data_IF_580878019698
#
_entry.id   IF_580878019698
#
_cell.length_a   1.000
_cell.length_b   1.000
_cell.length_c   1.000
_cell.angle_alpha   90.00
_cell.angle_beta   90.00
_cell.angle_gamma   90.00
#
_symmetry.space_group_name_H-M   'P 1'
#
loop_
_entity.id
_entity.type
_entity.pdbx_description
1 polymer ?
#
# COMPACT_ATOMS: atom_id res chain seq x y z
N UNK A 1 -13.83 -3.94 17.90
CA UNK A 1 -13.45 -4.80 19.59
C UNK A 1 -12.64 -5.34 19.38
N UNK A 2 -11.64 -4.77 20.57
CA UNK A 2 -10.05 -5.27 20.75
C UNK A 2 -9.63 -6.47 21.35
N UNK A 3 -8.42 -6.95 20.19
CA UNK A 3 -7.92 -7.86 20.18
C UNK A 3 -6.34 -7.99 20.54
N UNK A 4 -6.63 -8.06 22.15
CA UNK A 4 -4.81 -7.51 22.41
C UNK A 4 -4.19 -9.31 22.42
N UNK A 5 -4.40 -10.33 22.17
CA UNK A 5 -2.90 -11.22 21.28
C UNK A 5 -2.28 -10.54 20.15
N UNK A 6 -3.44 -10.52 19.25
CA UNK A 6 -3.42 -10.05 18.42
C UNK A 6 -2.49 -8.74 17.52
N UNK A 7 -2.80 -7.47 18.47
CA UNK A 7 -2.49 -6.46 18.53
C UNK A 7 -0.89 -6.58 19.25
N UNK A 8 -0.55 -7.31 20.37
CA UNK A 8 0.84 -7.70 20.65
C UNK A 8 1.58 -8.04 19.82
N UNK A 9 1.06 -9.55 19.06
CA UNK A 9 1.87 -9.87 17.89
C UNK A 9 2.19 -9.31 16.93
N UNK A 10 1.01 -8.48 15.93
CA UNK A 10 1.25 -7.61 14.62
C UNK A 10 2.32 -6.39 15.41
N UNK A 11 2.37 -6.11 17.12
CA UNK A 11 3.04 -4.84 17.04
C UNK A 11 4.65 -5.50 17.18
N UNK A 12 5.07 -7.01 17.10
CA UNK A 12 6.37 -7.36 17.32
C UNK A 12 7.18 -7.98 16.13
N UNK A 13 5.74 -8.36 14.94
CA UNK A 13 6.03 -8.54 13.58
C UNK A 13 6.36 -7.36 13.03
N UNK A 14 5.55 -6.37 12.83
CA UNK A 14 5.67 -4.82 12.52
C UNK A 14 7.27 -4.37 12.70
N UNK A 15 7.82 -4.38 14.00
CA UNK A 15 8.79 -3.78 14.42
C UNK A 15 9.92 -4.80 14.04
N UNK A 16 10.00 -6.16 14.09
CA UNK A 16 10.74 -7.36 13.06
C UNK A 16 10.64 -6.84 11.92
N UNK A 17 9.69 -7.06 10.67
CA UNK A 17 9.94 -6.68 9.53
C UNK A 17 10.75 -5.14 9.12
N UNK A 18 10.40 -3.94 10.25
CA UNK A 18 11.18 -2.79 9.85
C UNK A 18 12.71 -2.61 10.50
N UNK A 19 13.43 -3.60 10.98
CA UNK A 19 14.01 -3.42 11.43
C UNK A 19 14.81 -4.58 10.47
N UNK A 20 14.49 -5.66 9.67
CA UNK A 20 14.28 -6.66 9.01
C UNK A 20 15.00 -7.75 9.99
N UNK A 21 14.71 -8.03 10.75
CA UNK A 21 14.68 -9.43 11.55
C UNK A 21 13.62 -10.42 11.10
N UNK A 22 12.94 -9.75 10.25
CA UNK A 22 11.59 -10.94 9.55
C UNK A 22 11.89 -10.19 8.11
N UNK A 23 11.48 -11.74 7.60
CA UNK A 23 11.14 -11.50 5.91
C UNK A 23 10.26 -10.85 5.95
N UNK A 24 9.45 -10.23 4.06
CA UNK A 24 8.25 -9.77 3.66
C UNK A 24 7.60 -11.39 3.77
N UNK A 25 8.11 -12.73 3.46
CA UNK A 25 7.77 -13.77 3.07
C UNK A 25 6.99 -14.65 4.23
N UNK A 26 7.58 -14.45 5.56
CA UNK A 26 7.38 -14.52 6.74
C UNK A 26 6.20 -13.49 7.34
N UNK A 27 6.04 -12.40 7.25
CA UNK A 27 5.05 -11.45 7.38
C UNK A 27 3.66 -11.69 6.29
N UNK A 28 3.42 -12.10 4.85
CA UNK A 28 2.81 -12.45 4.33
C UNK A 28 2.06 -13.24 4.86
N UNK A 29 3.00 -14.70 5.38
CA UNK A 29 2.30 -15.39 6.09
C UNK A 29 1.09 -15.00 6.99
N UNK A 30 1.93 -14.50 8.06
CA UNK A 30 1.28 -13.97 9.23
C UNK A 30 -0.07 -12.63 8.62
N UNK A 31 -0.09 -12.02 7.83
CA UNK A 31 -0.99 -11.30 7.17
C UNK A 31 -2.07 -11.77 6.40
N UNK A 32 -1.84 -12.71 5.66
CA UNK A 32 -3.50 -13.60 4.70
C UNK A 32 -3.97 -14.55 5.83
N UNK A 33 -2.65 -15.02 7.07
CA UNK A 33 -3.66 -16.45 7.77
C UNK A 33 -4.09 -15.61 9.11
N UNK A 34 -3.67 -14.40 9.90
CA UNK A 34 -4.29 -13.83 10.85
C UNK A 34 -4.86 -12.37 11.06
N UNK A 35 -4.29 -11.54 10.13
CA UNK A 35 -4.34 -10.21 10.42
C UNK A 35 -5.10 -9.29 9.35
N UNK A 36 -5.52 -9.88 8.11
CA UNK A 36 -6.45 -9.71 7.07
C UNK A 36 -7.67 -9.90 7.31
N UNK A 37 -8.22 -11.24 8.00
CA UNK A 37 -9.53 -11.43 8.33
C UNK A 37 -9.91 -11.13 10.21
N UNK A 38 -8.97 -10.29 10.59
CA UNK A 38 -9.14 -9.99 12.09
C UNK A 38 -10.23 -8.81 12.89
N UNK A 39 -11.43 -9.30 13.24
CA UNK A 39 -12.06 -8.59 13.93
C UNK A 39 -11.93 -6.95 14.45
N UNK A 40 -10.39 -6.73 14.58
CA UNK A 40 -10.14 -5.52 15.40
C UNK A 40 -9.63 -4.62 14.34
N UNK A 41 -9.94 -3.56 14.10
CA UNK A 41 -10.08 -2.54 12.87
C UNK A 41 -8.63 -1.87 12.88
N UNK A 42 -8.06 -1.89 13.81
CA UNK A 42 -6.51 -1.60 14.34
C UNK A 42 -5.69 -2.46 13.58
N UNK A 43 -5.69 -3.76 13.89
CA UNK A 43 -5.06 -5.02 13.76
C UNK A 43 -4.55 -5.00 12.05
N UNK A 44 -6.22 -4.80 12.00
CA UNK A 44 -6.27 -4.38 9.72
C UNK A 44 -5.42 -3.76 9.43
N UNK A 45 -5.87 -2.39 9.57
CA UNK A 45 -5.08 -1.18 9.30
C UNK A 45 -3.86 -0.83 8.95
N UNK A 46 -3.21 -1.43 10.57
CA UNK A 46 -1.72 -1.41 10.92
C UNK A 46 -0.93 -2.80 9.76
N UNK A 47 -1.63 -3.30 9.71
CA UNK A 47 -1.52 -4.87 9.24
C UNK A 47 -1.06 -4.28 7.64
N UNK A 48 -2.13 -3.94 7.11
CA UNK A 48 -1.98 -3.29 5.41
C UNK A 48 -1.01 -2.20 5.45
N UNK A 49 -0.92 -1.34 6.54
CA UNK A 49 0.07 -0.93 6.53
C UNK A 49 1.69 -1.35 6.53
N UNK A 50 1.92 -2.23 7.09
CA UNK A 50 2.91 -3.40 6.98
C UNK A 50 3.06 -4.09 5.53
N UNK A 51 1.95 -4.71 5.14
CA UNK A 51 1.80 -5.11 3.85
C UNK A 51 2.46 -4.37 2.64
N UNK A 52 2.22 -3.00 2.98
CA UNK A 52 2.54 -1.88 2.02
C UNK A 52 3.92 -1.51 2.25
N UNK A 53 4.65 -1.94 2.68
CA UNK A 53 6.16 -1.18 3.06
C UNK A 53 7.26 -2.16 1.99
N UNK A 54 6.17 -3.33 1.41
CA UNK A 54 7.35 -4.41 0.40
C UNK A 54 6.60 -4.08 -0.67
N UNK A 55 7.06 -4.19 -2.14
CA UNK A 55 6.29 -5.04 -3.11
C UNK A 55 6.44 -6.55 -2.91
N UNK A 56 5.35 -7.24 -3.32
CA UNK A 56 4.82 -8.56 -3.37
C UNK A 56 5.37 -9.32 -4.53
N UNK A 57 5.49 -8.34 -5.64
CA UNK A 57 5.69 -8.92 -6.67
C UNK A 57 7.04 -9.47 -7.52
N UNK A 58 7.82 -9.68 -6.20
CA UNK A 58 9.34 -10.19 -6.05
C UNK A 58 8.77 -11.38 -5.44
N UNK A 59 9.55 -12.49 -6.28
CA UNK A 59 9.61 -13.90 -6.46
C UNK A 59 9.99 -14.16 -5.47
N UNK A 60 10.97 -13.56 -4.42
CA UNK A 60 11.56 -13.76 -3.34
C UNK A 60 11.93 -13.44 -2.03
N UNK A 61 11.39 -14.51 -0.91
CA UNK A 61 12.02 -13.65 0.10
C UNK A 61 12.91 -12.83 0.85
N UNK A 62 13.31 -11.47 0.92
CA UNK A 62 13.93 -10.87 1.35
C UNK A 62 13.56 -10.01 2.59
N UNK A 63 14.46 -9.05 3.07
CA UNK A 63 14.82 -8.57 4.51
C UNK A 63 14.43 -7.13 3.72
N UNK A 64 13.85 -6.14 5.08
CA UNK A 64 13.84 -4.53 4.94
C UNK A 64 14.81 -4.12 4.96
N UNK A 65 16.23 -4.44 4.57
CA UNK A 65 17.76 -4.09 4.90
C UNK A 65 18.49 -3.48 3.48
N UNK A 66 19.48 -2.71 3.61
CA UNK A 66 20.50 -2.40 2.38
C UNK A 66 19.32 -2.02 1.56
N UNK A 67 19.33 -2.27 0.35
CA UNK A 67 18.27 -1.34 -0.73
C UNK A 67 17.38 -1.70 -0.92
N UNK A 68 16.92 -2.48 0.33
CA UNK A 68 15.44 -2.48 0.94
C UNK A 68 14.97 -1.74 2.16
N UNK A 69 15.74 -1.22 2.54
CA UNK A 69 15.51 -0.35 3.99
C UNK A 69 14.57 0.77 3.72
N UNK A 70 13.46 0.54 4.80
CA UNK A 70 12.55 1.11 5.40
C UNK A 70 12.60 2.85 5.10
N UNK A 71 12.70 3.52 4.63
CA UNK A 71 12.59 5.27 4.36
C UNK A 71 12.49 5.56 5.90
N UNK A 72 12.93 6.57 6.69
CA UNK A 72 13.12 6.98 7.79
C UNK A 72 11.62 7.85 8.45
N UNK A 73 11.02 8.04 7.55
CA UNK A 73 9.47 8.39 7.51
C UNK A 73 8.64 7.95 7.71
N UNK A 74 8.94 6.35 7.00
CA UNK A 74 7.83 5.52 7.16
C UNK A 74 7.79 4.58 8.35
N UNK A 75 9.46 4.70 8.72
CA UNK A 75 9.76 3.87 10.70
C UNK A 75 9.24 4.64 11.48
N UNK A 76 9.53 5.77 11.24
CA UNK A 76 8.28 6.83 12.23
C UNK A 76 7.35 5.94 12.16
N UNK A 77 6.50 6.26 11.00
CA UNK A 77 4.78 6.17 11.16
C UNK A 77 4.62 4.60 11.39
N UNK A 78 5.80 3.26 11.25
CA UNK A 78 5.63 2.08 11.87
C UNK A 78 5.65 1.98 13.75
N UNK A 79 6.46 2.93 14.36
CA UNK A 79 6.78 3.23 15.59
C UNK A 79 5.52 3.61 16.26
N UNK A 80 4.63 4.26 15.70
CA UNK A 80 3.91 4.60 15.83
C UNK A 80 2.57 3.75 15.83
N UNK A 81 2.23 3.13 14.76
CA UNK A 81 1.75 2.18 14.79
C UNK A 81 2.28 0.87 16.73
N UNK A 82 3.37 0.91 16.39
CA UNK A 82 3.63 0.01 17.17
C UNK A 82 3.31 0.43 18.39
N UNK A 83 3.38 1.68 19.23
CA UNK A 83 2.87 2.36 20.25
C UNK A 83 1.33 2.30 20.60
N UNK A 84 0.54 2.72 19.29
CA UNK A 84 -0.81 2.11 19.11
C UNK A 84 -1.63 0.98 19.05
N UNK A 85 -0.86 -0.07 18.62
CA UNK A 85 -1.05 -1.21 18.95
C UNK A 85 -0.77 -1.91 20.15
N UNK A 86 -0.13 -1.37 21.12
CA UNK A 86 0.46 -1.60 22.59
C UNK A 86 -0.31 -0.96 23.60
N UNK A 87 -1.31 0.28 22.89
CA UNK A 87 -2.05 1.01 24.06
C UNK A 87 -3.57 0.40 23.78
N UNK A 88 -4.19 0.37 24.87
CA UNK A 88 -5.90 0.24 25.12
C UNK A 88 -6.73 0.79 24.23
N UNK A 89 -6.36 1.66 23.50
CA UNK A 89 -6.90 2.61 22.30
C UNK A 89 -8.17 1.81 21.39
N UNK A 90 -9.15 2.40 20.98
CA UNK A 90 -10.24 1.42 20.27
C UNK A 90 -9.67 2.60 18.95
N UNK A 91 -9.69 1.70 18.10
CA UNK A 91 -9.64 2.29 16.81
C UNK A 91 -10.34 3.24 15.93
N UNK A 92 -10.46 4.48 16.06
CA UNK A 92 -11.86 5.52 15.27
C UNK A 92 -11.73 5.59 14.03
N UNK A 93 -10.29 5.70 13.26
CA UNK A 93 -10.16 6.17 11.76
C UNK A 93 -11.43 5.42 11.22
N UNK A 94 -11.89 6.08 10.23
CA UNK A 94 -12.76 5.49 8.94
C UNK A 94 -12.72 4.09 8.57
N UNK A 95 -13.05 3.35 8.04
CA UNK A 95 -12.56 2.47 7.10
C UNK A 95 -12.01 2.60 5.68
N UNK A 96 -10.93 2.14 5.50
CA UNK A 96 -9.85 2.56 4.18
C UNK A 96 -10.94 2.62 3.05
N UNK A 97 -11.03 3.76 2.42
CA UNK A 97 -11.67 4.19 0.78
C UNK A 97 -11.44 3.01 0.03
N UNK A 98 -12.17 2.13 -0.32
CA UNK A 98 -12.18 0.80 -1.56
C UNK A 98 -12.08 2.18 -2.63
N UNK A 99 -11.05 1.69 -3.72
CA UNK A 99 -11.39 2.61 -5.01
C UNK A 99 -11.68 1.60 -6.00
N UNK A 100 -12.55 0.54 -6.08
CA UNK A 100 -12.41 -0.81 -6.84
C UNK A 100 -12.01 -0.20 -8.44
N UNK A 101 -13.54 0.60 -9.05
CA UNK A 101 -13.02 1.18 -10.47
C UNK A 101 -12.03 1.81 -10.65
N UNK A 102 -11.22 2.76 -10.03
CA UNK A 102 -9.74 3.35 -10.27
C UNK A 102 -8.60 1.73 -9.93
N UNK A 103 -8.63 0.77 -9.28
CA UNK A 103 -7.88 -0.57 -9.34
C UNK A 103 -8.24 -1.18 -10.90
N UNK A 104 -9.79 -1.12 -10.77
CA UNK A 104 -9.44 -2.19 -12.47
C UNK A 104 -9.06 -1.38 -13.27
N UNK A 105 -9.81 0.13 -13.63
CA UNK A 105 -8.86 1.09 -14.61
C UNK A 105 -7.72 0.35 -14.88
N UNK A 106 -6.63 0.84 -13.73
CA UNK A 106 -5.09 0.40 -13.63
C UNK A 106 -5.11 -0.46 -13.97
N UNK A 107 -5.38 -1.61 -13.45
CA UNK A 107 -5.37 -3.23 -14.26
C UNK A 107 -5.34 -3.45 -15.34
N UNK A 108 -6.62 -2.90 -16.03
CA UNK A 108 -7.06 -3.14 -17.38
C UNK A 108 -5.83 -2.39 -18.37
N UNK A 109 -5.52 -1.26 -17.69
CA UNK A 109 -4.65 -0.18 -18.54
C UNK A 109 -3.49 -0.75 -18.50
N UNK A 110 -2.55 -1.68 -17.60
CA UNK A 110 -1.50 -1.95 -17.05
C UNK A 110 -1.11 -3.41 -17.96
N UNK A 111 -2.76 -4.40 -18.01
CA UNK A 111 -2.79 -5.71 -18.56
C UNK A 111 -2.82 -6.03 -20.24
N UNK A 112 -3.97 -5.38 -20.33
CA UNK A 112 -4.31 -4.97 -21.61
C UNK A 112 -4.73 -3.89 -22.55
N UNK A 113 -4.34 -2.87 -21.91
CA UNK A 113 -4.04 -1.34 -22.77
C UNK A 113 -2.88 -1.59 -23.50
N UNK A 114 -2.03 -1.05 -22.29
CA UNK A 114 -0.05 -1.01 -22.61
C UNK A 114 0.46 -1.59 -23.44
N UNK A 115 0.16 -3.48 -23.15
CA UNK A 115 0.96 -4.75 -23.98
C UNK A 115 0.48 -4.95 -25.46
N UNK A 116 -1.60 -4.36 -25.35
CA UNK A 116 -1.79 -4.86 -26.60
C UNK A 116 -2.00 -3.09 -27.33
N UNK A 117 -1.71 -2.40 -27.15
CA UNK A 117 -1.64 -0.97 -28.01
C UNK A 117 -0.07 -1.53 -28.39
N UNK A 118 1.09 -1.82 -27.74
CA UNK A 118 2.38 -1.74 -28.32
C UNK A 118 2.18 -3.09 -29.07
N UNK A 119 1.71 -4.21 -28.61
CA UNK A 119 1.51 -4.96 -29.98
C UNK A 119 1.24 -5.27 -31.11
N UNK A 120 0.12 -3.98 -31.72
CA UNK A 120 -0.49 -3.84 -32.22
C UNK A 120 0.04 -2.25 -33.15
N UNK A 121 0.77 -1.82 -32.69
CA UNK A 121 1.34 -0.62 -33.08
C UNK A 121 2.81 -1.66 -34.29
N UNK A 122 3.11 -2.21 -32.94
CA UNK A 122 4.45 -3.31 -33.77
C UNK A 122 4.29 -3.98 -34.89
N UNK A 123 3.15 -4.25 -35.29
CA UNK A 123 2.34 -5.17 -36.31
C UNK A 123 2.22 -4.70 -37.23
N UNK A 124 1.34 -3.28 -37.07
CA UNK A 124 0.36 -2.82 -38.26
C UNK A 124 1.29 -1.10 -38.40
N UNK A 125 2.42 -0.62 -37.85
CA UNK A 125 3.07 0.35 -38.45
C UNK A 125 4.10 -0.24 -39.81
N UNK A 126 4.44 -1.22 -39.65
CA UNK A 126 4.82 -1.85 -40.68
C UNK A 126 4.32 -1.92 -42.01
N UNK A 127 3.19 -2.51 -41.72
CA UNK A 127 2.20 -2.33 -42.68
C UNK A 127 1.55 -1.43 -43.45
N UNK A 128 1.47 -0.02 -42.40
CA UNK A 128 1.30 1.05 -42.80
C UNK A 128 2.58 1.64 -43.78
N UNK A 129 3.72 1.64 -43.17
CA UNK A 129 4.78 2.26 -44.17
C UNK A 129 4.76 1.59 -44.95
N UNK A 130 5.33 -0.31 -45.25
CA UNK A 130 5.49 -0.47 -46.81
C UNK A 130 4.66 -1.64 -46.89
N UNK A 131 2.95 -1.68 -46.42
CA UNK A 131 2.05 -2.43 -46.94
C UNK A 131 1.51 -1.94 -48.06
N UNK A 132 0.63 -2.42 -48.81
CA UNK A 132 0.31 -2.40 -50.10
C UNK A 132 -1.16 -1.53 -49.98
N UNK A 133 -1.40 -1.61 -48.58
CA UNK A 133 -3.38 -1.11 -48.25
C UNK A 133 -2.98 -0.52 -46.95
N UNK A 134 -2.75 0.91 -46.87
CA UNK A 134 -2.34 1.93 -45.87
C UNK A 134 -3.97 2.43 -44.97
N UNK A 135 -4.91 2.19 -45.62
CA UNK A 135 -6.26 2.65 -45.20
C UNK A 135 -6.39 1.23 -44.11
N UNK A 136 -6.26 0.31 -44.65
CA UNK A 136 -6.45 -1.01 -43.67
C UNK A 136 -5.38 -0.55 -42.33
N UNK A 137 -4.17 -0.43 -42.75
CA UNK A 137 -3.70 -0.55 -41.39
C UNK A 137 -3.56 1.01 -40.89
N UNK A 138 -4.03 2.17 -41.27
CA UNK A 138 -4.42 3.26 -40.39
C UNK A 138 -5.27 2.73 -39.21
N UNK A 139 -6.70 2.01 -39.94
CA UNK A 139 -7.88 1.68 -38.74
C UNK A 139 -7.57 0.94 -37.77
N UNK A 140 -6.24 0.94 -37.73
CA UNK A 140 -5.93 -0.06 -36.14
C UNK A 140 -4.74 1.10 -35.49
N UNK A 141 -3.72 1.75 -36.05
CA UNK A 141 -2.71 2.17 -36.04
C UNK A 141 -3.37 3.42 -34.57
N UNK A 142 -4.20 4.33 -35.19
CA UNK A 142 -5.17 5.41 -34.50
C UNK A 142 -5.44 4.70 -33.62
N UNK A 143 -6.56 3.88 -33.50
CA UNK A 143 -7.09 3.35 -32.21
C UNK A 143 -5.99 3.58 -31.30
N UNK A 144 -5.25 2.04 -31.64
CA UNK A 144 -4.24 1.76 -30.82
C UNK A 144 -2.84 3.04 -30.08
N UNK A 145 -2.60 4.36 -31.08
CA UNK A 145 -1.79 5.42 -30.51
C UNK A 145 -2.90 5.96 -29.06
N UNK A 146 -4.09 5.80 -29.72
CA UNK A 146 -4.96 6.47 -28.36
C UNK A 146 -5.09 6.26 -27.03
N UNK A 147 -5.32 3.99 -27.24
CA UNK A 147 -5.10 3.50 -26.27
C UNK A 147 -3.89 3.67 -25.45
N UNK A 148 -2.40 3.39 -26.24
CA UNK A 148 -1.54 3.88 -25.51
C UNK A 148 -1.22 4.90 -25.06
N UNK A 149 -1.58 6.16 -25.15
CA UNK A 149 -1.29 7.47 -24.89
C UNK A 149 -2.07 7.49 -23.45
N UNK A 150 -3.43 6.89 -23.64
CA UNK A 150 -4.50 6.84 -22.68
C UNK A 150 -3.71 6.14 -21.28
N UNK A 151 -3.95 4.96 -21.99
CA UNK A 151 -2.89 3.72 -20.65
C UNK A 151 -1.52 4.63 -20.18
N UNK A 152 -0.89 5.32 -20.75
CA UNK A 152 0.12 6.15 -19.82
C UNK A 152 -0.85 6.83 -19.02
N UNK A 153 -1.13 7.76 -20.02
CA UNK A 153 -2.20 9.00 -18.78
C UNK A 153 -2.90 8.83 -17.61
N UNK A 154 -3.32 7.09 -17.51
CA UNK A 154 -4.12 6.81 -16.51
C UNK A 154 -2.95 6.14 -15.76
N UNK A 155 -1.61 5.47 -15.89
CA UNK A 155 -0.90 4.98 -15.46
C UNK A 155 0.14 5.72 -14.36
N UNK A 156 0.21 6.79 -15.40
CA UNK A 156 0.92 8.28 -14.88
C UNK A 156 0.46 9.72 -14.02
N UNK A 157 -0.11 9.41 -14.84
CA UNK A 157 -1.73 11.03 -14.01
C UNK A 157 -2.60 10.29 -13.23
N UNK A 158 -2.73 9.36 -12.99
CA UNK A 158 -3.31 8.96 -11.36
C UNK A 158 -2.70 8.59 -10.15
N UNK A 159 -1.84 8.92 -10.71
CA UNK A 159 -0.80 9.06 -9.09
C UNK A 159 -1.03 9.84 -8.00
N UNK A 160 -1.94 10.93 -8.60
CA UNK A 160 -2.20 12.19 -7.53
C UNK A 160 -3.33 11.29 -6.71
N UNK A 161 -3.36 11.64 -5.15
CA UNK A 161 -4.58 11.41 -4.02
C UNK A 161 -5.50 12.11 -4.21
N UNK A 162 -6.46 10.88 -4.43
CA UNK A 162 -8.10 10.35 -4.87
C UNK A 162 -8.85 11.34 -3.74
N UNK A 163 -9.85 12.32 -4.18
CA UNK A 163 -10.56 12.91 -3.40
C UNK A 163 -10.96 12.44 -2.41
N UNK A 164 -11.79 11.40 -2.52
CA UNK A 164 -11.67 10.26 -1.55
C UNK A 164 -10.86 9.74 -0.49
N UNK A 165 -9.76 9.62 -0.88
CA UNK A 165 -8.59 9.44 0.33
C UNK A 165 -8.56 10.93 0.98
N UNK A 166 -8.05 11.98 0.10
CA UNK A 166 -8.33 13.45 0.89
C UNK A 166 -9.23 13.32 1.75
N UNK A 167 -10.50 12.76 1.70
CA UNK A 167 -11.52 13.46 2.94
C UNK A 167 -11.36 12.21 3.56
N UNK A 168 -10.64 11.02 3.53
CA UNK A 168 -10.59 9.85 4.46
C UNK A 168 -9.64 10.69 5.15
N UNK A 169 -8.69 11.17 4.89
CA UNK A 169 -7.23 12.09 5.75
C UNK A 169 -8.02 12.96 6.15
N UNK A 170 -8.35 13.51 6.08
CA UNK A 170 -9.54 14.92 6.49
C UNK A 170 -10.06 14.63 8.01
N UNK A 171 -10.40 12.77 7.73
CA UNK A 171 -11.25 12.82 9.36
C UNK A 171 -10.67 13.12 10.56
N UNK A 172 -9.32 12.83 10.49
CA UNK A 172 -8.62 13.04 11.58
C UNK A 172 -6.84 13.92 11.13
N UNK A 173 -6.04 13.82 12.35
CA UNK A 173 -4.78 13.85 12.47
C UNK A 173 -4.12 13.18 11.73
N UNK A 174 -3.23 13.24 10.13
CA UNK A 174 -2.90 11.95 9.40
C UNK A 174 -1.57 11.86 10.07
N UNK A 175 -0.82 13.13 10.56
CA UNK A 175 0.75 13.02 11.19
C UNK A 175 0.34 12.25 12.68
N UNK A 176 -0.56 11.81 13.06
CA UNK A 176 -1.06 10.90 13.67
C UNK A 176 -0.88 9.55 13.89
N UNK A 177 -1.38 9.30 12.61
CA UNK A 177 -2.25 7.75 12.37
C UNK A 177 -1.55 6.81 12.52
N UNK A 178 -1.52 6.03 13.83
CA UNK A 178 -3.12 5.53 13.48
C UNK A 178 -3.78 6.00 14.48
N UNK A 179 -3.49 6.61 15.55
CA UNK A 179 -4.01 7.83 16.61
C UNK A 179 -5.05 8.87 15.60
N UNK A 180 -6.26 9.16 15.98
CA UNK A 180 -7.12 10.03 15.57
C UNK A 180 -6.76 11.50 15.37
N UNK A 181 -6.20 11.46 16.90
CA UNK A 181 -5.58 12.89 17.56
C UNK A 181 -4.30 12.87 17.80
N UNK A 182 -3.37 14.03 18.02
CA UNK A 182 -2.04 14.42 18.31
C UNK A 182 -2.42 14.32 19.55
N UNK A 183 -2.98 14.40 20.14
CA UNK A 183 -3.09 14.62 21.69
C UNK A 183 -3.13 12.80 22.38
N UNK A 184 -3.51 12.21 21.53
CA UNK A 184 -3.70 10.90 21.72
C UNK A 184 -2.90 10.13 21.58
N UNK A 185 -1.24 10.62 20.40
CA UNK A 185 0.23 10.03 20.28
C UNK A 185 0.88 10.86 21.83
N UNK A 186 0.39 11.76 21.59
CA UNK A 186 0.90 12.65 22.69
C UNK A 186 1.19 11.66 23.81
N UNK A 187 -0.06 11.58 24.84
CA UNK A 187 -0.14 10.63 26.12
C UNK A 187 0.28 9.31 25.97
N UNK A 188 0.24 8.78 24.51
CA UNK A 188 0.74 7.41 24.60
C UNK A 188 1.83 7.69 24.58
N UNK A 189 2.33 8.56 24.13
CA UNK A 189 4.29 8.25 24.21
C UNK A 189 4.89 9.06 25.20
N UNK A 190 3.76 9.38 26.69
CA UNK A 190 3.81 10.08 28.09
C UNK A 190 3.66 8.47 28.57
N UNK A 191 2.66 7.92 28.88
CA UNK A 191 2.30 7.04 28.98
C UNK A 191 3.41 5.63 28.72
N UNK A 192 3.98 5.56 27.90
CA UNK A 192 5.24 4.83 27.57
C UNK A 192 6.52 4.36 28.35
N UNK A 193 6.35 6.24 28.54
CA UNK A 193 7.89 6.72 30.11
C UNK A 193 7.74 6.32 31.57
N UNK A 194 6.89 5.13 31.76
CA UNK A 194 6.64 4.36 33.07
C UNK A 194 8.25 3.69 33.35
N UNK A 195 9.00 4.25 33.87
CA UNK A 195 9.88 3.18 34.26
C UNK A 195 9.15 2.12 35.23
N UNK A 196 10.02 0.92 34.32
CA UNK A 196 9.86 -0.26 35.29
C UNK A 196 9.95 -0.10 36.72
N UNK A 197 9.40 0.13 37.57
CA UNK A 197 9.31 -0.13 38.94
C UNK A 197 9.82 -1.36 39.13
N UNK A 198 10.54 -1.26 40.08
CA UNK A 198 10.86 -2.38 40.98
C UNK A 198 10.91 -3.93 40.37
N UNK A 199 12.45 -4.51 40.07
CA UNK A 199 12.44 -5.95 40.83
C UNK A 199 13.74 -5.43 41.70
N UNK A 200 13.24 -5.64 43.08
CA UNK A 200 14.27 -5.84 44.10
C UNK A 200 14.60 -7.44 43.81
#
# INVERSE_FOLDING_TARGET
MINRPQRTRLSQDLRRLVTGRMTNDDFDDHYYDEYESSEDSAVRAVAEFGWGLYSSDVLWPYRLKGRHRVSEEYRRVACRCVLFLRSNREYEWPPSPSEPARRLLWAVCFNLGLPGSIAMLAICVPLLLFGRDKAFAATFVIPSAIVLAGSLWVLFGLRGESPVVRDWKAAGDWEAWPFLRRDDLAAARQGGVTPTQGRA
#
